data_IF_055267931734
#
_entry.id   IF_055267931734
#
_cell.length_a   1.000
_cell.length_b   1.000
_cell.length_c   1.000
_cell.angle_alpha   90.00
_cell.angle_beta   90.00
_cell.angle_gamma   90.00
#
_symmetry.space_group_name_H-M   'P 1'
#
loop_
_entity.id
_entity.type
_entity.pdbx_description
1 polymer ?
#
# COMPACT_ATOMS: atom_id res chain seq x y z
N UNK A 1 -11.79 75.78 2.74
CA UNK A 1 -10.29 75.98 2.83
C UNK A 1 -9.87 76.82 4.07
N UNK A 2 -8.89 75.89 4.58
CA UNK A 2 -7.92 76.21 5.66
C UNK A 2 -8.71 76.77 6.98
N UNK A 3 -8.59 75.32 8.13
CA UNK A 3 -9.00 75.70 9.67
C UNK A 3 -7.62 75.94 10.04
N UNK A 4 -7.67 77.28 11.15
CA UNK A 4 -6.64 78.00 12.25
C UNK A 4 -6.73 77.65 13.40
N UNK A 5 -6.44 77.64 14.25
CA UNK A 5 -6.34 78.10 15.93
C UNK A 5 -5.79 77.12 16.49
N UNK A 6 -4.75 77.09 17.37
CA UNK A 6 -3.89 76.94 18.49
C UNK A 6 -5.03 77.03 19.59
N UNK A 7 -4.77 76.39 20.38
CA UNK A 7 -5.09 76.56 21.93
C UNK A 7 -4.47 75.73 23.11
N UNK A 8 -3.80 76.13 24.53
CA UNK A 8 -3.41 75.30 25.38
C UNK A 8 -4.23 75.05 26.64
N UNK A 9 -3.91 74.18 27.22
CA UNK A 9 -4.12 74.30 28.64
C UNK A 9 -5.05 73.13 29.42
N UNK A 10 -4.56 72.59 30.32
CA UNK A 10 -4.70 72.22 31.93
C UNK A 10 -6.04 71.69 32.36
N UNK A 11 -5.14 70.77 33.40
CA UNK A 11 -6.37 70.21 34.75
C UNK A 11 -7.24 69.18 34.22
N UNK A 12 -7.30 68.21 35.37
CA UNK A 12 -6.61 67.80 36.75
C UNK A 12 -7.71 67.35 37.24
N UNK A 13 -7.00 66.37 38.39
CA UNK A 13 -7.95 65.34 39.45
C UNK A 13 -9.32 64.35 39.32
N UNK A 14 -9.50 63.12 39.82
CA UNK A 14 -9.86 62.96 40.66
C UNK A 14 -9.43 61.66 41.33
N UNK A 15 -8.90 61.23 42.62
CA UNK A 15 -8.59 60.47 43.23
C UNK A 15 -9.22 59.83 44.10
N UNK A 16 -9.04 58.53 44.60
CA UNK A 16 -10.01 58.06 45.85
C UNK A 16 -10.68 56.93 45.89
N UNK A 17 -10.38 55.65 45.47
CA UNK A 17 -10.49 54.51 47.27
C UNK A 17 -11.29 53.69 47.71
N UNK A 18 -11.35 53.05 48.34
CA UNK A 18 -11.59 52.03 49.19
C UNK A 18 -12.67 51.16 48.34
N UNK A 19 -13.18 49.16 48.81
CA UNK A 19 -12.10 48.56 49.73
C UNK A 19 -12.43 47.27 49.56
N UNK A 20 -11.42 46.38 50.38
CA UNK A 20 -12.05 44.77 50.92
C UNK A 20 -11.83 43.65 49.77
N UNK A 21 -10.34 43.64 50.28
CA UNK A 21 -9.88 41.79 50.81
C UNK A 21 -10.48 40.72 50.39
N UNK A 22 -9.60 39.54 49.66
CA UNK A 22 -9.81 38.18 50.13
C UNK A 22 -8.76 37.29 49.77
N UNK A 23 -7.81 36.68 50.50
CA UNK A 23 -6.78 35.71 49.97
C UNK A 23 -6.83 34.75 49.08
N UNK A 24 -6.03 34.72 48.16
CA UNK A 24 -5.55 33.45 47.47
C UNK A 24 -4.23 33.38 47.59
N UNK A 25 -3.29 31.92 47.41
CA UNK A 25 -2.02 31.78 47.45
C UNK A 25 -1.59 31.56 46.28
N UNK A 26 -0.50 32.08 45.44
CA UNK A 26 0.23 32.13 44.15
C UNK A 26 0.78 30.38 43.87
N UNK A 27 -0.44 29.52 43.12
CA UNK A 27 0.28 28.80 42.63
C UNK A 27 0.40 28.49 40.67
N UNK A 28 1.74 28.55 40.02
CA UNK A 28 2.18 29.01 39.70
C UNK A 28 1.12 27.71 38.28
N UNK A 29 0.79 28.60 36.93
CA UNK A 29 0.51 27.73 36.18
C UNK A 29 1.92 27.42 35.00
N UNK A 30 2.27 26.32 35.13
CA UNK A 30 2.92 25.38 33.81
C UNK A 30 1.97 24.81 33.00
N UNK A 31 2.12 26.06 31.69
CA UNK A 31 1.44 24.65 30.65
C UNK A 31 1.14 23.71 30.30
N UNK A 32 0.44 22.83 30.35
CA UNK A 32 -0.03 21.68 30.27
C UNK A 32 0.38 21.55 28.69
N UNK A 33 1.76 20.78 27.80
CA UNK A 33 1.44 20.78 26.51
C UNK A 33 1.48 19.25 26.39
N UNK A 34 -0.33 19.39 25.77
CA UNK A 34 -1.15 18.19 25.56
C UNK A 34 -0.16 18.91 23.70
N UNK A 35 0.91 17.96 23.55
CA UNK A 35 1.29 17.88 22.13
C UNK A 35 0.00 16.28 21.99
N UNK A 36 -1.25 16.92 21.30
CA UNK A 36 -1.58 15.85 20.66
C UNK A 36 -1.18 15.46 19.54
N UNK A 37 -0.30 15.22 19.39
CA UNK A 37 0.31 14.17 18.15
C UNK A 37 -0.58 13.74 17.50
N UNK A 38 -1.34 14.43 16.38
CA UNK A 38 -2.48 13.80 14.94
C UNK A 38 -1.85 12.79 14.73
N UNK A 39 -2.13 11.24 15.54
CA UNK A 39 -1.53 10.39 15.16
C UNK A 39 -2.06 9.74 13.38
N UNK A 40 -0.71 10.44 12.54
CA UNK A 40 -0.80 9.74 11.43
C UNK A 40 -1.36 8.37 11.48
N UNK A 41 -1.55 7.84 10.35
CA UNK A 41 -2.21 6.62 10.01
C UNK A 41 -0.90 6.25 10.29
N UNK A 42 -0.07 4.60 10.53
CA UNK A 42 1.41 4.30 9.94
C UNK A 42 0.79 3.61 8.76
N UNK A 43 2.23 4.07 8.03
CA UNK A 43 2.11 3.59 7.03
C UNK A 43 2.59 2.08 6.42
N UNK A 44 2.88 1.32 5.76
CA UNK A 44 4.06 0.19 5.21
C UNK A 44 3.85 0.17 3.54
N UNK A 45 5.38 0.78 3.44
CA UNK A 45 5.32 0.90 1.74
C UNK A 45 6.00 0.15 1.19
N UNK A 46 5.92 -0.57 0.36
CA UNK A 46 6.53 -1.29 -0.31
C UNK A 46 7.09 -0.65 -1.89
N UNK A 47 8.07 -0.94 -2.65
CA UNK A 47 8.57 -0.91 -3.85
C UNK A 47 9.11 -2.66 -3.96
N UNK A 48 8.47 -2.87 -5.61
CA UNK A 48 8.76 -4.28 -5.98
C UNK A 48 9.54 -3.43 -7.39
N UNK A 49 10.64 -3.87 -7.35
CA UNK A 49 11.72 -3.91 -8.54
C UNK A 49 11.58 -5.01 -9.34
N UNK A 50 11.10 -5.03 -10.39
CA UNK A 50 11.55 -6.31 -11.00
C UNK A 50 12.28 -6.60 -12.27
N UNK A 51 12.94 -7.33 -12.35
CA UNK A 51 13.67 -7.45 -13.69
C UNK A 51 12.94 -7.72 -15.29
N UNK A 52 12.62 -7.10 -15.93
CA UNK A 52 11.91 -7.54 -17.32
C UNK A 52 12.92 -7.76 -18.34
N UNK A 53 13.97 -8.31 -18.10
CA UNK A 53 14.74 -8.55 -19.08
C UNK A 53 14.31 -10.42 -19.59
N UNK A 54 15.19 -10.51 -20.90
CA UNK A 54 14.09 -11.47 -21.84
C UNK A 54 14.08 -12.98 -21.05
N UNK A 55 14.86 -13.02 -19.86
CA UNK A 55 14.74 -14.70 -19.10
C UNK A 55 13.64 -14.29 -17.93
N UNK A 56 13.33 -13.18 -17.78
CA UNK A 56 12.37 -13.23 -16.63
C UNK A 56 10.42 -13.22 -16.91
N UNK A 57 10.36 -13.81 -17.60
CA UNK A 57 9.15 -14.05 -17.65
C UNK A 57 8.46 -14.94 -16.50
N UNK A 58 8.81 -15.77 -16.07
CA UNK A 58 8.58 -16.54 -14.84
C UNK A 58 8.49 -15.73 -13.98
N UNK A 59 9.59 -14.85 -13.39
CA UNK A 59 9.06 -13.68 -12.21
C UNK A 59 8.31 -13.15 -12.49
N UNK A 60 7.65 -12.27 -14.07
CA UNK A 60 6.94 -11.97 -13.92
C UNK A 60 5.51 -12.54 -13.41
N UNK A 61 5.14 -13.55 -14.57
CA UNK A 61 4.42 -14.73 -14.00
C UNK A 61 4.36 -15.24 -12.70
N UNK A 62 5.10 -14.86 -11.33
CA UNK A 62 5.04 -15.42 -10.12
C UNK A 62 4.23 -14.29 -9.58
N UNK A 63 5.24 -12.75 -10.18
CA UNK A 63 4.32 -11.80 -9.67
C UNK A 63 3.23 -11.29 -9.81
N UNK A 64 2.50 -11.45 -10.88
CA UNK A 64 1.49 -11.44 -11.02
C UNK A 64 0.10 -12.43 -10.37
N UNK A 65 1.23 -13.97 -9.84
CA UNK A 65 0.53 -15.05 -9.28
C UNK A 65 0.34 -14.66 -7.50
N UNK A 66 1.30 -14.13 -7.05
CA UNK A 66 1.49 -13.67 -5.70
C UNK A 66 1.49 -12.28 -4.88
N UNK A 67 0.74 -11.57 -6.01
CA UNK A 67 0.45 -9.46 -5.39
C UNK A 67 -0.64 -10.09 -4.38
N UNK A 68 -1.59 -10.93 -4.89
CA UNK A 68 -2.71 -11.06 -3.86
C UNK A 68 -2.72 -11.61 -2.44
N UNK A 69 -1.65 -12.25 -2.14
CA UNK A 69 -1.47 -12.91 -1.22
C UNK A 69 -0.05 -12.16 -0.61
N UNK A 70 0.49 -11.10 -0.90
CA UNK A 70 1.28 -10.06 -0.38
C UNK A 70 0.96 -9.37 -0.16
N UNK A 71 -0.32 -8.94 -0.71
CA UNK A 71 -1.10 -7.79 0.13
C UNK A 71 -2.14 -8.19 1.44
N UNK A 72 -2.44 -9.47 0.86
CA UNK A 72 -3.13 -10.16 2.04
C UNK A 72 -2.25 -10.43 3.48
N UNK A 73 -0.63 -10.76 3.35
CA UNK A 73 -0.17 -10.50 4.31
C UNK A 73 0.11 -8.93 5.17
N UNK A 74 0.15 -8.24 3.91
CA UNK A 74 0.27 -7.10 4.55
C UNK A 74 -0.87 -6.28 5.24
N UNK A 75 -2.12 -6.75 5.12
CA UNK A 75 -3.26 -6.53 5.36
C UNK A 75 -3.73 -7.18 6.70
N UNK A 76 -2.85 -7.76 7.10
CA UNK A 76 -3.22 -8.52 8.88
C UNK A 76 -2.53 -7.87 9.61
N UNK A 77 -0.90 -7.06 9.79
CA UNK A 77 -0.46 -6.04 10.10
C UNK A 77 -1.22 -4.92 10.65
N UNK A 78 -1.00 -4.84 11.92
CA UNK A 78 -1.24 -3.68 13.11
C UNK A 78 -0.15 -3.33 13.63
N UNK A 79 -0.04 -1.51 14.27
CA UNK A 79 0.43 -1.06 14.56
C UNK A 79 -0.19 -0.29 15.93
N UNK A 80 -0.26 -1.08 17.32
CA UNK A 80 -0.79 -0.67 18.36
C UNK A 80 -2.67 -0.81 18.29
N UNK A 81 -2.80 -1.83 17.30
CA UNK A 81 -4.08 -2.74 17.33
C UNK A 81 -5.05 -1.78 15.94
N UNK A 82 -4.17 -0.90 15.35
CA UNK A 82 -4.75 -0.12 13.77
C UNK A 82 -3.98 -0.64 12.89
N UNK A 83 -4.87 -0.70 11.74
CA UNK A 83 -4.28 -1.06 10.72
C UNK A 83 -3.68 0.11 9.89
N UNK A 84 -2.40 -0.42 9.57
CA UNK A 84 -1.69 0.93 8.46
C UNK A 84 -2.27 1.17 7.36
N UNK A 85 -2.02 1.82 6.46
CA UNK A 85 -1.90 1.90 5.26
C UNK A 85 -1.14 1.49 4.60
N UNK A 86 -1.67 0.77 3.47
CA UNK A 86 -0.53 -0.14 2.70
C UNK A 86 -0.22 0.91 1.02
N UNK A 87 0.92 0.87 0.73
CA UNK A 87 1.27 1.55 -0.58
C UNK A 87 2.18 1.25 -0.82
N UNK A 88 1.78 0.42 -2.21
CA UNK A 88 2.53 -0.42 -3.20
C UNK A 88 3.11 0.70 -4.32
N UNK A 89 4.45 0.48 -4.72
CA UNK A 89 5.12 0.48 -5.77
C UNK A 89 5.38 0.26 -7.02
N UNK A 90 5.54 0.28 -8.38
CA UNK A 90 6.08 -0.88 -8.54
C UNK A 90 7.41 -0.21 -9.95
N UNK A 91 8.20 -0.94 -10.18
CA UNK A 91 9.28 -0.22 -11.18
C UNK A 91 9.64 -1.39 -11.98
N UNK A 92 10.03 -1.82 -12.87
CA UNK A 92 10.60 -2.09 -13.84
C UNK A 92 12.31 -1.88 -14.33
N UNK A 93 13.47 -2.62 -14.47
CA UNK A 93 14.26 -2.07 -15.07
C UNK A 93 14.93 -3.42 -15.89
N UNK A 94 15.86 -3.45 -16.60
CA UNK A 94 16.33 -3.86 -17.41
C UNK A 94 16.01 -4.64 -19.14
N UNK A 95 15.12 -3.42 -19.50
CA UNK A 95 14.33 -3.64 -20.64
C UNK A 95 15.27 -2.73 -21.58
N UNK A 96 15.55 -3.29 -23.06
CA UNK A 96 16.26 -2.45 -23.94
C UNK A 96 15.18 -1.31 -24.72
N UNK A 97 13.79 -2.26 -24.37
CA UNK A 97 12.59 -0.56 -25.03
C UNK A 97 12.52 -0.02 -23.98
N UNK A 98 13.74 0.56 -23.32
CA UNK A 98 13.08 1.84 -22.00
C UNK A 98 14.88 2.95 -22.37
N UNK A 99 14.65 3.71 -22.09
CA UNK A 99 15.54 4.97 -22.24
C UNK A 99 16.38 4.33 -21.30
N UNK A 100 17.99 4.09 -22.26
CA UNK A 100 19.51 4.10 -21.93
C UNK A 100 19.67 5.70 -20.90
N UNK A 101 19.83 6.43 -21.17
CA UNK A 101 19.67 7.79 -20.32
C UNK A 101 19.03 7.59 -19.18
N UNK A 102 17.82 6.69 -18.95
CA UNK A 102 17.39 6.65 -17.74
C UNK A 102 18.14 5.27 -17.10
N UNK A 103 18.40 4.55 -17.70
CA UNK A 103 19.39 3.77 -17.30
C UNK A 103 18.29 2.37 -17.06
N UNK A 104 17.56 2.01 -18.13
CA UNK A 104 16.89 1.13 -18.51
C UNK A 104 16.23 1.22 -17.59
N UNK A 105 15.02 1.94 -16.74
CA UNK A 105 14.14 1.88 -15.48
C UNK A 105 13.03 3.03 -16.50
N UNK A 106 12.23 2.31 -15.43
CA UNK A 106 10.68 2.70 -15.23
C UNK A 106 10.00 2.81 -14.54
N UNK A 107 9.72 3.96 -13.36
CA UNK A 107 8.85 4.19 -12.38
C UNK A 107 6.90 3.68 -13.03
N UNK A 108 6.61 2.52 -13.25
CA UNK A 108 5.24 1.42 -13.65
C UNK A 108 3.68 2.50 -13.10
N UNK A 109 4.42 2.29 -11.62
CA UNK A 109 3.52 3.00 -10.36
C UNK A 109 3.94 3.39 -9.39
N UNK A 110 3.97 4.71 -8.99
CA UNK A 110 4.51 5.42 -7.70
C UNK A 110 3.57 4.63 -6.30
N UNK A 111 4.19 4.90 -5.32
CA UNK A 111 3.52 4.78 -3.71
C UNK A 111 1.89 4.85 -4.30
N UNK A 112 1.18 3.81 -4.48
CA UNK A 112 -0.17 3.58 -4.05
C UNK A 112 -0.86 3.13 -3.44
N UNK A 113 -2.49 3.27 -3.28
CA UNK A 113 -3.48 2.60 -2.13
C UNK A 113 -3.76 2.08 -3.54
N UNK A 114 -4.03 2.31 -4.88
CA UNK A 114 -4.80 1.43 -5.70
C UNK A 114 -3.90 0.02 -6.20
N UNK A 115 -4.60 -1.25 -5.60
CA UNK A 115 -4.24 -1.75 -5.51
C UNK A 115 -5.13 -2.48 -7.35
N UNK A 116 -6.12 -2.00 -7.93
CA UNK A 116 -6.07 -2.57 -9.16
C UNK A 116 -5.55 -1.79 -10.34
N UNK A 117 -5.04 -0.38 -9.97
CA UNK A 117 -3.95 0.39 -10.78
C UNK A 117 -2.54 -1.08 -10.43
N UNK A 118 -2.02 -1.51 -9.91
CA UNK A 118 -1.05 -1.94 -9.48
C UNK A 118 -1.12 -2.86 -10.16
N UNK A 119 -2.06 -4.13 -10.13
CA UNK A 119 -2.54 -5.25 -11.28
C UNK A 119 -2.42 -4.83 -12.43
N UNK A 120 -3.17 -4.01 -12.83
CA UNK A 120 -3.56 -3.67 -14.31
C UNK A 120 -2.35 -3.66 -14.92
N UNK A 121 -1.01 -2.82 -13.80
CA UNK A 121 0.17 -2.39 -14.78
C UNK A 121 1.03 -3.45 -15.02
N UNK A 122 0.97 -4.06 -13.32
CA UNK A 122 1.34 -5.85 -13.42
C UNK A 122 1.47 -6.43 -14.50
N UNK A 123 0.40 -6.43 -14.83
CA UNK A 123 -0.32 -7.66 -15.95
C UNK A 123 0.11 -7.11 -17.36
N UNK A 124 0.06 -5.77 -17.53
CA UNK A 124 0.74 -5.06 -18.67
C UNK A 124 2.24 -5.68 -18.82
N UNK A 125 3.52 -5.52 -18.18
CA UNK A 125 4.64 -5.70 -18.62
C UNK A 125 5.02 -6.92 -19.27
N UNK A 126 5.99 -6.59 -19.62
CA UNK A 126 6.37 -7.68 -20.61
C UNK A 126 8.03 -7.45 -20.42
N UNK A 127 8.59 -8.57 -20.76
CA UNK A 127 9.88 -9.02 -20.91
C UNK A 127 10.49 -8.67 -22.49
N UNK A 128 11.68 -7.56 -22.48
CA UNK A 128 12.61 -7.47 -23.84
C UNK A 128 13.41 -7.09 -23.11
N UNK A 129 15.42 -7.65 -23.75
CA UNK A 129 15.96 -7.78 -22.95
C UNK A 129 17.06 -6.68 -22.65
N UNK A 130 17.93 -7.02 -21.58
CA UNK A 130 18.65 -5.50 -21.61
C UNK A 130 19.48 -5.37 -20.39
N UNK A 131 20.22 -4.46 -19.92
CA UNK A 131 21.16 -4.14 -19.11
C UNK A 131 20.61 -3.89 -17.60
N UNK A 132 20.90 -5.03 -16.85
CA UNK A 132 20.29 -5.06 -15.20
C UNK A 132 21.44 -4.09 -14.63
N UNK A 133 20.99 -2.81 -13.96
CA UNK A 133 21.70 -2.01 -13.14
C UNK A 133 20.64 -1.77 -11.62
N UNK A 134 20.95 -2.82 -10.72
CA UNK A 134 20.20 -2.90 -9.93
C UNK A 134 20.65 -1.37 -8.84
N UNK A 135 21.85 -1.15 -8.46
CA UNK A 135 22.09 0.32 -7.96
C UNK A 135 21.62 1.57 -8.43
N UNK A 136 20.94 1.36 -9.90
CA UNK A 136 20.45 2.57 -10.17
C UNK A 136 19.06 2.82 -10.30
N UNK A 137 17.97 1.38 -10.15
CA UNK A 137 16.74 1.24 -9.49
C UNK A 137 16.62 1.41 -8.40
N UNK A 138 17.43 1.22 -7.40
CA UNK A 138 16.91 1.03 -6.30
C UNK A 138 17.87 2.96 -5.47
N UNK A 139 18.41 3.56 -6.21
CA UNK A 139 18.60 5.14 -6.77
C UNK A 139 17.60 5.92 -6.59
N UNK A 140 17.30 5.50 -7.94
CA UNK A 140 16.03 5.80 -8.69
C UNK A 140 14.50 5.70 -7.78
N UNK A 141 14.21 4.50 -7.34
CA UNK A 141 12.87 4.94 -6.18
C UNK A 141 13.02 5.20 -5.19
N UNK A 142 14.06 5.50 -4.65
CA UNK A 142 14.64 6.18 -3.47
C UNK A 142 14.61 7.94 -3.71
N UNK A 143 14.67 8.42 -4.92
CA UNK A 143 14.24 9.64 -5.57
C UNK A 143 12.97 10.06 -5.88
N UNK A 144 12.74 9.10 -6.77
CA UNK A 144 11.43 9.31 -7.41
C UNK A 144 9.94 8.96 -6.58
N UNK A 145 10.01 7.99 -4.96
CA UNK A 145 8.91 7.82 -4.66
C UNK A 145 8.69 8.72 -3.10
N UNK A 146 7.34 8.98 -2.94
CA UNK A 146 7.26 9.73 -1.68
C UNK A 146 6.90 9.28 -0.29
N UNK A 147 8.47 8.47 -0.19
CA UNK A 147 8.51 7.84 1.12
C UNK A 147 8.66 8.60 2.20
N UNK A 148 7.28 7.90 3.67
CA UNK A 148 7.49 8.86 4.71
C UNK A 148 8.14 9.04 5.21
N UNK A 149 8.68 9.95 6.12
CA UNK A 149 9.48 10.69 6.97
C UNK A 149 9.35 10.24 8.32
N UNK A 150 8.10 9.37 8.62
CA UNK A 150 8.17 8.73 10.08
C UNK A 150 9.26 7.51 10.46
N UNK A 151 10.02 7.24 10.94
CA UNK A 151 10.72 6.28 11.32
C UNK A 151 10.66 5.23 11.93
N UNK A 152 8.57 5.02 12.27
CA UNK A 152 8.33 3.84 12.51
C UNK A 152 7.69 3.22 11.62
N UNK A 153 7.05 4.55 10.52
CA UNK A 153 6.25 3.46 9.22
C UNK A 153 7.56 2.63 8.55
N UNK A 154 6.88 1.44 7.66
CA UNK A 154 8.14 0.45 7.63
C UNK A 154 8.10 0.40 6.20
N UNK A 155 9.36 0.32 5.38
CA UNK A 155 9.78 0.98 4.22
C UNK A 155 10.23 -0.19 3.36
N UNK A 156 10.18 -0.82 2.73
CA UNK A 156 10.86 -2.00 2.22
C UNK A 156 10.72 -1.99 0.47
N UNK A 157 12.32 -1.90 0.15
CA UNK A 157 12.00 -2.15 -1.10
C UNK A 157 12.92 -3.79 -1.14
N UNK A 158 11.98 -4.24 -2.40
CA UNK A 158 12.18 -5.91 -2.97
C UNK A 158 12.36 -5.80 -4.40
N UNK A 159 13.97 -5.68 -4.42
CA UNK A 159 14.53 -6.44 -5.49
C UNK A 159 14.76 -7.37 -6.70
N UNK A 160 14.20 -8.16 -8.06
CA UNK A 160 14.38 -9.25 -8.16
C UNK A 160 14.89 -9.40 -9.42
N UNK A 161 16.12 -10.19 -9.89
CA UNK A 161 16.71 -10.15 -11.21
C UNK A 161 17.50 -10.95 -11.43
N UNK A 162 18.38 -11.49 -12.26
CA UNK A 162 18.98 -12.57 -11.87
C UNK A 162 20.68 -12.74 -12.78
N UNK A 163 20.96 -11.42 -12.86
CA UNK A 163 22.30 -10.70 -12.95
C UNK A 163 23.37 -10.33 -12.15
N UNK A 164 24.43 -10.08 -12.23
CA UNK A 164 25.15 -9.58 -11.36
C UNK A 164 24.84 -8.01 -10.48
N UNK A 165 24.52 -8.31 -9.22
CA UNK A 165 23.70 -7.08 -8.46
C UNK A 165 24.82 -5.44 -8.54
N UNK A 166 25.81 -6.07 -8.66
CA UNK A 166 26.76 -4.25 -8.99
C UNK A 166 27.13 -4.23 -10.51
N UNK A 167 26.45 -4.76 -10.98
CA UNK A 167 26.13 -4.15 -12.54
C UNK A 167 25.85 -2.43 -12.62
N UNK A 168 26.34 -1.62 -13.85
CA UNK A 168 26.10 -0.26 -14.05
C UNK A 168 26.72 0.66 -13.59
N UNK A 169 26.59 2.23 -13.67
CA UNK A 169 27.72 3.00 -13.40
C UNK A 169 27.42 3.25 -11.54
N UNK A 170 26.24 3.05 -11.39
CA UNK A 170 25.65 3.28 -9.64
C UNK A 170 26.24 2.15 -8.75
N UNK A 171 26.72 2.39 -7.67
CA UNK A 171 27.56 1.44 -6.45
C UNK A 171 26.37 1.28 -5.77
N UNK A 172 25.48 -0.32 -5.73
CA UNK A 172 24.83 -0.46 -4.90
C UNK A 172 25.26 -0.32 -3.23
N UNK A 173 26.56 -0.38 -3.06
CA UNK A 173 26.96 -0.55 -1.82
C UNK A 173 26.37 1.08 -0.95
N UNK A 174 26.91 2.48 -1.96
CA UNK A 174 26.35 3.32 -0.82
C UNK A 174 24.88 3.73 -1.16
N UNK A 175 24.29 3.10 -2.32
CA UNK A 175 22.93 3.36 -1.89
C UNK A 175 22.29 2.38 -0.78
N UNK A 176 23.02 1.15 -0.80
CA UNK A 176 22.20 0.57 0.51
C UNK A 176 22.57 1.34 1.43
N UNK A 177 23.65 1.77 2.05
CA UNK A 177 23.77 2.64 3.34
C UNK A 177 23.08 3.59 3.06
N UNK A 178 22.60 4.39 1.91
CA UNK A 178 21.81 5.23 1.62
C UNK A 178 20.45 5.61 2.38
N UNK A 179 19.81 4.21 1.89
CA UNK A 179 18.43 3.33 1.82
C UNK A 179 18.32 3.15 3.52
N UNK A 180 19.53 2.83 4.23
CA UNK A 180 19.56 2.24 5.65
C UNK A 180 19.28 3.30 6.61
N UNK A 181 20.19 4.73 6.02
CA UNK A 181 19.66 6.18 6.95
C UNK A 181 18.74 6.60 6.51
N UNK A 182 17.91 6.18 5.59
CA UNK A 182 16.22 6.83 5.85
C UNK A 182 15.41 5.85 5.97
N UNK A 183 15.90 4.66 6.57
CA UNK A 183 15.06 4.01 7.43
C UNK A 183 14.09 3.20 6.13
N UNK A 184 14.96 2.70 5.21
CA UNK A 184 14.43 1.96 4.32
C UNK A 184 15.11 0.63 3.75
N UNK A 185 14.51 -0.53 3.93
CA UNK A 185 15.33 -1.68 3.81
C UNK A 185 15.25 -2.41 2.54
N UNK A 186 16.15 -2.78 2.34
CA UNK A 186 16.63 -3.85 1.08
C UNK A 186 16.77 -5.05 0.84
N UNK A 187 15.55 -5.36 0.46
CA UNK A 187 15.21 -7.11 0.53
C UNK A 187 15.38 -7.58 -1.14
N UNK A 188 16.59 -8.78 -1.54
CA UNK A 188 16.69 -9.22 -3.12
C UNK A 188 16.73 -10.49 -3.04
N UNK A 189 15.71 -10.85 -4.02
CA UNK A 189 15.29 -12.56 -4.43
C UNK A 189 16.05 -12.46 -5.68
N UNK A 190 17.35 -13.43 -5.80
CA UNK A 190 17.96 -13.81 -6.86
C UNK A 190 17.05 -14.83 -7.45
N UNK A 191 16.97 -14.61 -8.95
CA UNK A 191 15.87 -15.87 -9.50
C UNK A 191 17.32 -16.81 -10.31
N UNK A 192 17.47 -17.61 -9.33
CA UNK A 192 18.67 -18.43 -9.89
C UNK A 192 18.95 -19.52 -8.62
N UNK A 193 20.25 -20.12 -9.03
CA UNK A 193 20.88 -20.82 -7.42
C UNK A 193 21.21 -19.44 -6.59
N UNK A 194 20.84 -20.26 -5.53
CA UNK A 194 21.29 -19.80 -3.86
C UNK A 194 22.94 -19.14 -3.99
N UNK A 195 23.64 -20.05 -4.20
CA UNK A 195 25.36 -20.36 -4.13
C UNK A 195 25.50 -18.89 -5.47
N UNK A 196 24.94 -19.03 -6.10
CA UNK A 196 25.20 -18.13 -7.57
C UNK A 196 24.99 -16.76 -7.22
N UNK A 197 23.53 -16.56 -6.98
CA UNK A 197 23.02 -14.99 -6.00
C UNK A 197 24.29 -14.56 -5.04
N UNK A 198 24.85 -15.54 -4.10
CA UNK A 198 26.04 -14.87 -3.19
C UNK A 198 27.30 -14.49 -3.97
N UNK A 199 27.31 -14.92 -5.26
CA UNK A 199 29.03 -14.92 -5.71
C UNK A 199 28.52 -13.62 -6.62
N UNK A 200 27.49 -13.33 -7.13
CA UNK A 200 26.39 -12.15 -7.95
C UNK A 200 26.01 -11.31 -7.45
N UNK A 201 26.46 -11.04 -5.56
CA UNK A 201 26.53 -10.09 -4.85
C UNK A 201 24.73 -9.45 -4.52
N UNK A 202 24.10 -11.02 -5.05
CA UNK A 202 22.67 -10.64 -4.58
C UNK A 202 22.65 -10.71 -2.42
N UNK A 203 23.40 -11.51 -2.16
CA UNK A 203 23.35 -11.29 -0.51
C UNK A 203 23.98 -10.20 0.15
N UNK A 204 25.04 -9.81 -0.60
CA UNK A 204 25.80 -8.41 -0.21
C UNK A 204 24.92 -7.67 -0.25
N UNK A 205 24.54 -7.18 -1.23
CA UNK A 205 22.85 -6.30 -1.47
C UNK A 205 22.61 -6.09 -0.65
N UNK A 206 21.67 -7.49 0.04
CA UNK A 206 20.62 -7.46 1.40
C UNK A 206 21.39 -7.24 2.47
N UNK A 207 22.88 -7.81 2.82
CA UNK A 207 23.24 -6.88 3.89
C UNK A 207 23.59 -5.84 4.26
N UNK A 208 24.14 -5.59 2.77
CA UNK A 208 24.20 -3.41 3.14
C UNK A 208 23.14 -2.97 3.02
N UNK A 209 21.81 -3.22 2.79
CA UNK A 209 20.74 -2.89 2.70
C UNK A 209 19.96 -3.34 4.11
N UNK A 210 20.55 -3.88 5.32
CA UNK A 210 20.06 -4.52 6.32
C UNK A 210 18.42 -5.37 5.90
N UNK A 211 18.52 -5.84 4.88
CA UNK A 211 17.28 -6.96 4.46
C UNK A 211 17.43 -7.84 4.52
N UNK A 212 17.10 -9.05 3.72
CA UNK A 212 17.03 -10.65 3.33
C UNK A 212 17.42 -10.97 2.39
N UNK A 213 18.74 -11.78 1.83
CA UNK A 213 18.33 -12.61 0.91
C UNK A 213 17.91 -13.58 0.47
N UNK A 214 17.16 -13.64 -0.55
CA UNK A 214 16.53 -15.03 -0.96
C UNK A 214 16.72 -15.58 -2.76
N UNK A 215 16.61 -16.77 -2.80
CA UNK A 215 16.69 -17.23 -4.19
C UNK A 215 15.31 -17.66 -4.67
N UNK A 216 15.27 -17.55 -5.77
CA UNK A 216 13.90 -18.02 -6.37
C UNK A 216 14.07 -19.07 -7.67
N UNK A 217 13.30 -20.08 -7.91
CA UNK A 217 13.15 -20.87 -9.38
C UNK A 217 12.31 -19.62 -9.74
N UNK A 218 12.53 -19.24 -10.41
CA UNK A 218 11.46 -18.03 -11.34
C UNK A 218 10.58 -18.68 -12.03
N UNK A 219 11.15 -19.63 -13.38
CA UNK A 219 10.11 -20.73 -13.71
C UNK A 219 9.33 -22.01 -13.10
N UNK A 220 9.50 -22.00 -12.03
CA UNK A 220 8.63 -23.01 -11.33
C UNK A 220 7.37 -22.42 -11.46
N UNK A 221 6.35 -23.00 -11.16
CA UNK A 221 5.21 -23.29 -11.33
C UNK A 221 4.72 -23.26 -10.15
N UNK A 222 4.12 -21.79 -9.63
CA UNK A 222 3.01 -21.95 -8.32
C UNK A 222 2.16 -22.51 -8.12
N UNK A 223 2.18 -23.30 -6.89
CA UNK A 223 1.55 -23.99 -6.22
C UNK A 223 0.68 -23.50 -5.37
N UNK A 224 -0.78 -24.52 -6.17
CA UNK A 224 -1.73 -23.45 -5.19
C UNK A 224 -2.70 -25.04 -4.86
N UNK A 225 -3.06 -24.46 -3.54
CA UNK A 225 -3.83 -25.70 -2.88
C UNK A 225 -5.05 -24.74 -2.88
N UNK A 226 -6.00 -26.26 -3.65
CA UNK A 226 -7.57 -25.95 -3.49
C UNK A 226 -8.21 -26.11 -2.10
N UNK A 227 -8.69 -25.32 -1.82
CA UNK A 227 -9.61 -25.06 -0.68
C UNK A 227 -11.06 -25.64 -0.67
N UNK A 228 -12.24 -26.42 0.69
CA UNK A 228 -13.57 -26.05 0.95
C UNK A 228 -13.68 -24.74 0.98
N UNK A 229 -12.74 -23.95 1.11
CA UNK A 229 -13.85 -22.41 0.84
C UNK A 229 -13.68 -21.44 -0.45
N UNK A 230 -13.17 -22.46 -1.01
CA UNK A 230 -12.83 -21.43 -2.88
C UNK A 230 -14.07 -21.42 -3.03
N UNK A 231 -14.85 -22.24 -3.22
CA UNK A 231 -16.25 -21.24 -4.18
C UNK A 231 -16.91 -20.51 -3.45
N UNK A 232 -17.43 -20.92 -1.65
CA UNK A 232 -17.94 -19.71 -1.07
C UNK A 232 -17.44 -18.22 -1.44
N UNK A 233 -15.90 -18.19 -1.00
CA UNK A 233 -15.21 -17.00 -1.45
C UNK A 233 -15.46 -16.52 -2.83
N UNK A 234 -16.03 -17.20 -3.77
CA UNK A 234 -15.86 -16.72 -5.23
C UNK A 234 -17.10 -15.88 -5.44
N UNK A 235 -18.50 -16.89 -5.05
CA UNK A 235 -19.51 -16.13 -4.81
C UNK A 235 -20.12 -15.12 -3.95
N UNK A 236 -19.14 -14.95 -3.15
CA UNK A 236 -19.17 -13.52 -2.34
C UNK A 236 -18.74 -12.74 -3.04
N UNK A 237 -17.25 -12.52 -3.87
CA UNK A 237 -16.84 -11.98 -4.41
C UNK A 237 -18.37 -11.24 -5.97
N UNK A 238 -18.74 -12.17 -6.71
CA UNK A 238 -19.90 -11.29 -7.29
C UNK A 238 -20.79 -10.58 -6.21
N UNK A 239 -21.09 -10.78 -5.42
CA UNK A 239 -21.69 -10.07 -4.09
C UNK A 239 -21.16 -8.40 -4.07
N UNK A 240 -19.91 -9.25 -3.53
CA UNK A 240 -19.09 -7.68 -3.60
C UNK A 240 -18.79 -6.55 -4.16
N UNK A 241 -19.14 -7.27 -5.64
CA UNK A 241 -18.87 -6.24 -6.79
C UNK A 241 -19.80 -5.50 -6.83
N UNK A 242 -21.33 -6.33 -6.52
CA UNK A 242 -22.41 -5.53 -6.83
C UNK A 242 -22.96 -4.52 -6.01
N UNK A 243 -21.83 -4.12 -4.97
CA UNK A 243 -21.97 -2.92 -3.98
C UNK A 243 -21.35 -1.79 -4.20
N UNK A 244 -20.10 -2.45 -5.10
CA UNK A 244 -19.20 -0.83 -5.84
C UNK A 244 -20.48 0.15 -6.83
N UNK A 245 -20.33 1.34 -6.35
CA UNK A 245 -20.88 2.52 -7.18
C UNK A 245 -19.85 3.43 -7.74
N UNK A 246 -19.56 3.54 -8.53
CA UNK A 246 -18.59 4.66 -9.58
C UNK A 246 -19.26 5.96 -9.39
N UNK A 247 -18.54 7.01 -9.00
CA UNK A 247 -18.58 8.16 -8.71
C UNK A 247 -17.75 9.12 -9.58
N UNK A 248 -17.70 10.79 -10.25
CA UNK A 248 -16.75 11.36 -10.42
C UNK A 248 -16.70 11.04 -12.42
N UNK A 249 -15.48 11.64 -12.61
CA UNK A 249 -15.06 11.35 -13.98
C UNK A 249 -14.56 9.53 -14.52
N UNK A 250 -14.09 9.20 -13.30
CA UNK A 250 -13.22 8.09 -12.94
C UNK A 250 -13.86 7.00 -12.45
N UNK A 251 -14.86 7.10 -12.45
CA UNK A 251 -15.54 6.14 -11.92
C UNK A 251 -16.17 5.09 -12.31
N UNK A 252 -16.54 5.30 -13.79
CA UNK A 252 -16.90 4.03 -14.85
C UNK A 252 -15.56 3.43 -14.93
N UNK A 253 -14.56 3.87 -15.57
CA UNK A 253 -13.50 3.34 -15.81
C UNK A 253 -12.64 2.57 -14.87
N UNK A 254 -12.72 2.90 -13.93
CA UNK A 254 -12.40 2.04 -12.42
C UNK A 254 -13.03 1.11 -12.15
N UNK A 255 -14.31 0.95 -12.41
CA UNK A 255 -15.27 0.14 -11.73
C UNK A 255 -15.20 -1.30 -12.71
N UNK A 256 -14.61 -0.55 -14.14
CA UNK A 256 -14.85 -1.42 -15.07
C UNK A 256 -12.91 -2.30 -14.94
N UNK A 257 -11.85 -1.46 -14.82
CA UNK A 257 -10.89 -1.94 -14.33
C UNK A 257 -10.87 -3.35 -13.06
N UNK A 258 -11.89 -2.60 -11.86
CA UNK A 258 -11.83 -3.67 -11.13
C UNK A 258 -12.07 -5.24 -11.78
N UNK A 259 -13.55 -5.25 -12.45
CA UNK A 259 -14.00 -6.18 -13.07
C UNK A 259 -12.52 -6.74 -14.05
N UNK A 260 -11.76 -6.16 -14.58
CA UNK A 260 -10.31 -6.66 -15.27
C UNK A 260 -9.89 -7.19 -14.56
N UNK A 261 -9.58 -6.72 -13.38
CA UNK A 261 -8.33 -7.53 -12.36
C UNK A 261 -9.27 -8.89 -12.01
N UNK A 262 -10.30 -9.00 -11.66
CA UNK A 262 -11.05 -10.20 -11.68
C UNK A 262 -10.82 -11.07 -12.31
N UNK A 263 -10.92 -10.50 -13.87
CA UNK A 263 -10.89 -11.65 -14.78
C UNK A 263 -9.03 -12.00 -14.86
N UNK A 264 -8.00 -10.80 -14.66
CA UNK A 264 -6.46 -11.13 -14.94
C UNK A 264 -6.61 -12.11 -13.70
N UNK A 265 -7.10 -11.95 -12.73
CA UNK A 265 -6.68 -12.81 -11.76
C UNK A 265 -7.10 -14.07 -10.97
N UNK A 266 -8.64 -14.67 -12.35
CA UNK A 266 -9.25 -15.60 -12.50
C UNK A 266 -8.32 -16.83 -13.69
N UNK A 267 -7.55 -15.77 -14.40
CA UNK A 267 -7.23 -16.72 -15.35
C UNK A 267 -5.50 -17.22 -15.24
N UNK A 268 -5.56 -16.54 -13.92
CA UNK A 268 -3.87 -17.04 -13.17
C UNK A 268 -3.95 -18.50 -12.83
N UNK A 269 -5.12 -18.09 -11.53
CA UNK A 269 -5.62 -19.63 -10.99
C UNK A 269 -7.20 -19.23 -10.26
N UNK A 270 -8.06 -20.08 -10.13
CA UNK A 270 -8.95 -20.21 -8.90
C UNK A 270 -8.26 -19.67 -7.97
N UNK A 271 -7.67 -20.17 -7.34
CA UNK A 271 -6.71 -19.43 -6.23
C UNK A 271 -6.41 -18.61 -5.89
N UNK A 272 -5.77 -17.99 -7.09
CA UNK A 272 -5.57 -16.49 -6.90
C UNK A 272 -6.57 -15.55 -7.24
N UNK A 273 -7.57 -16.12 -7.69
CA UNK A 273 -8.89 -15.20 -7.88
C UNK A 273 -9.65 -15.37 -5.91
N UNK A 274 -9.77 -16.17 -5.44
CA UNK A 274 -9.93 -16.25 -4.09
C UNK A 274 -9.10 -15.28 -3.55
N UNK A 275 -7.67 -15.51 -3.32
CA UNK A 275 -6.38 -14.42 -2.84
C UNK A 275 -6.93 -13.32 -3.36
N UNK A 276 -7.03 -12.94 -4.57
CA UNK A 276 -7.97 -11.25 -4.99
C UNK A 276 -8.95 -10.67 -4.12
N UNK A 277 -10.07 -11.81 -4.22
CA UNK A 277 -11.63 -11.50 -2.87
C UNK A 277 -11.04 -11.20 -1.76
N UNK A 278 -10.38 -12.28 -0.97
CA UNK A 278 -9.49 -11.93 0.28
C UNK A 278 -9.07 -10.25 0.84
N UNK A 279 -8.43 -10.24 -0.46
CA UNK A 279 -7.65 -8.40 -0.66
C UNK A 279 -8.57 -7.74 -0.75
N UNK A 280 -10.32 -7.43 -1.38
CA UNK A 280 -11.02 -6.80 -2.00
C UNK A 280 -12.14 -6.66 -0.29
N UNK A 281 -11.63 -8.07 0.80
CA UNK A 281 -12.39 -7.69 1.80
C UNK A 281 -11.58 -7.27 3.05
N UNK A 282 -10.34 -6.84 2.69
CA UNK A 282 -9.69 -6.25 3.55
C UNK A 282 -8.94 -4.94 3.44
N UNK A 283 -8.70 -4.21 4.75
CA UNK A 283 -8.60 -2.49 5.30
C UNK A 283 -7.72 -2.05 3.80
N UNK A 284 -6.65 -3.24 3.08
CA UNK A 284 -6.04 -2.72 1.84
C UNK A 284 -6.28 -2.13 0.63
N UNK A 285 -8.02 -2.45 0.62
CA UNK A 285 -8.47 -2.25 -0.47
C UNK A 285 -8.77 -1.15 -0.82
N UNK A 286 -8.60 0.12 -0.94
CA UNK A 286 -9.20 1.25 -0.71
C UNK A 286 -9.46 1.73 -2.23
N UNK A 287 -11.01 2.67 -2.18
CA UNK A 287 -11.10 3.10 -3.36
C UNK A 287 -12.37 4.14 -3.13
N UNK A 288 -11.97 5.11 -2.36
CA UNK A 288 -12.28 6.21 -1.97
C UNK A 288 -12.06 7.34 -3.14
N UNK A 289 -11.48 7.20 -4.09
CA UNK A 289 -11.86 8.00 -5.28
C UNK A 289 -12.51 7.88 -6.53
N UNK A 290 -13.21 6.88 -6.37
CA UNK A 290 -14.10 6.56 -7.25
C UNK A 290 -15.03 5.39 -7.26
N UNK A 291 -15.14 5.07 -5.65
CA UNK A 291 -16.08 4.19 -5.73
C UNK A 291 -17.14 5.07 -4.09
N UNK A 292 -18.35 5.47 -4.47
CA UNK A 292 -19.23 6.49 -3.59
C UNK A 292 -19.19 5.77 -1.92
N UNK A 293 -19.36 4.43 -1.69
CA UNK A 293 -19.34 3.95 -0.60
C UNK A 293 -18.19 3.98 0.17
N UNK A 294 -17.26 3.88 -0.01
CA UNK A 294 -16.10 4.00 0.48
C UNK A 294 -15.43 5.63 0.78
N UNK A 295 -16.07 6.68 0.04
CA UNK A 295 -15.62 7.46 0.12
C UNK A 295 -16.88 8.39 0.92
N UNK A 296 -17.83 8.27 1.30
CA UNK A 296 -19.09 8.35 2.11
C UNK A 296 -18.49 7.80 3.22
N UNK A 297 -18.27 6.71 3.76
CA UNK A 297 -17.95 5.87 4.73
C UNK A 297 -16.50 6.31 5.16
N UNK A 298 -15.41 7.09 4.69
CA UNK A 298 -14.21 8.05 4.55
C UNK A 298 -14.46 9.41 4.90
N UNK A 299 -15.72 9.77 4.53
CA UNK A 299 -16.10 11.32 4.91
C UNK A 299 -15.30 12.02 3.86
N UNK A 300 -14.80 11.74 3.01
CA UNK A 300 -14.69 12.50 1.44
C UNK A 300 -15.28 13.02 0.99
N UNK A 301 -16.51 12.73 0.88
CA UNK A 301 -18.10 13.44 0.10
C UNK A 301 -19.43 12.85 0.83
N UNK A 302 -20.20 14.07 0.75
CA UNK A 302 -21.65 13.30 1.56
C UNK A 302 -22.59 13.07 0.06
N UNK A 303 -23.54 12.21 -0.11
CA UNK A 303 -23.60 11.94 -1.50
C UNK A 303 -25.30 12.40 -1.60
N UNK A 304 -25.72 13.10 -0.43
CA UNK A 304 -26.69 13.82 -0.23
C UNK A 304 -26.73 15.37 -0.64
N UNK A 305 -25.30 15.51 -0.55
CA UNK A 305 -24.44 17.30 -1.04
C UNK A 305 -24.14 17.17 -2.92
N UNK A 306 -24.47 15.55 -3.47
CA UNK A 306 -23.61 15.63 -4.33
C UNK A 306 -25.12 16.84 -5.49
N UNK A 307 -24.89 16.71 -6.60
CA UNK A 307 -25.21 17.72 -7.83
C UNK A 307 -26.00 16.16 -8.70
N UNK A 308 -26.85 16.70 -9.32
CA UNK A 308 -27.45 16.06 -10.11
C UNK A 308 -26.58 15.29 -11.41
N UNK A 309 -25.80 16.23 -11.71
CA UNK A 309 -24.97 16.36 -13.10
C UNK A 309 -23.50 14.91 -12.45
N UNK A 310 -23.38 15.20 -11.34
CA UNK A 310 -21.89 14.22 -10.68
C UNK A 310 -23.05 12.94 -10.00
N UNK A 311 -24.13 12.71 -9.85
CA UNK A 311 -24.69 11.35 -9.02
C UNK A 311 -24.71 10.03 -10.02
N UNK A 312 -24.31 9.06 -9.99
CA UNK A 312 -24.19 7.79 -10.71
C UNK A 312 -25.88 7.71 -11.59
N UNK A 313 -25.28 6.68 -12.43
CA UNK A 313 -27.05 6.62 -13.00
C UNK A 313 -28.13 5.85 -11.77
N UNK A 314 -27.88 4.87 -11.07
CA UNK A 314 -28.63 4.24 -10.09
C UNK A 314 -28.74 5.31 -8.90
N UNK A 315 -28.19 6.81 -9.16
CA UNK A 315 -28.95 7.83 -8.23
C UNK A 315 -29.74 8.70 -9.00
N UNK A 316 -29.59 9.00 -9.74
CA UNK A 316 -30.51 9.94 -10.77
C UNK A 316 -32.15 9.69 -10.31
N UNK A 317 -32.67 11.36 -10.31
CA UNK A 317 -33.82 11.62 -9.94
C UNK A 317 -34.34 10.64 -8.24
N UNK A 318 -33.29 10.75 -7.69
CA UNK A 318 -33.19 10.25 -6.37
C UNK A 318 -33.33 11.68 -5.20
N UNK A 319 -34.24 11.41 -4.72
CA UNK A 319 -33.58 13.00 -3.61
C UNK A 319 -33.23 12.37 -2.18
N UNK A 320 -32.40 13.59 -1.80
CA UNK A 320 -30.76 13.52 -1.13
C UNK A 320 -31.34 12.21 -0.23
N UNK A 321 -32.07 12.11 0.84
CA UNK A 321 -32.49 11.23 1.23
C UNK A 321 -32.56 9.66 1.29
N UNK A 322 -33.80 9.50 -0.36
CA UNK A 322 -33.45 8.28 -0.93
C UNK A 322 -31.95 7.37 -1.91
N UNK A 323 -30.83 8.81 -1.82
CA UNK A 323 -29.68 8.61 -2.01
C UNK A 323 -28.70 8.04 -1.04
N UNK A 324 -28.85 9.19 -0.01
CA UNK A 324 -28.25 8.27 1.35
C UNK A 324 -28.66 6.87 2.05
N UNK A 325 -29.76 6.20 2.09
CA UNK A 325 -30.38 5.11 2.41
C UNK A 325 -30.00 4.14 1.79
N UNK A 326 -29.59 4.39 0.06
CA UNK A 326 -28.95 3.46 -0.99
C UNK A 326 -27.67 3.45 -0.40
N UNK A 327 -26.90 4.67 -0.50
CA UNK A 327 -25.38 4.34 -0.13
C UNK A 327 -25.06 3.47 1.00
N UNK A 328 -25.85 4.38 2.42
CA UNK A 328 -26.20 3.33 3.51
C UNK A 328 -26.26 1.48 3.57
N UNK A 329 -27.29 1.27 2.92
CA UNK A 329 -27.56 0.09 2.63
C UNK A 329 -26.64 -0.72 1.78
N UNK A 330 -25.88 -0.20 0.75
CA UNK A 330 -24.76 -0.45 -0.15
C UNK A 330 -23.60 -1.05 0.81
N UNK A 331 -23.67 0.20 1.40
CA UNK A 331 -22.31 0.19 2.71
C UNK A 331 -22.36 -1.32 3.96
N UNK A 332 -23.61 -1.10 4.16
CA UNK A 332 -24.24 -2.26 5.14
C UNK A 332 -23.92 -3.76 4.57
N UNK A 333 -24.22 -3.88 3.20
CA UNK A 333 -24.43 -5.13 2.68
C UNK A 333 -22.89 -5.72 2.41
N UNK A 334 -21.92 -4.67 2.18
CA UNK A 334 -20.56 -4.56 1.84
C UNK A 334 -19.86 -5.33 2.93
N UNK A 335 -20.22 -4.86 4.25
CA UNK A 335 -19.63 -4.88 5.56
C UNK A 335 -20.04 -6.48 5.84
N UNK A 336 -21.20 -6.55 5.39
CA UNK A 336 -21.55 -8.25 6.05
C UNK A 336 -20.50 -9.31 5.17
N UNK A 337 -20.91 -9.13 3.83
CA UNK A 337 -19.95 -9.47 2.81
C UNK A 337 -18.80 -9.37 3.38
N UNK A 338 -17.95 -8.46 3.61
CA UNK A 338 -16.41 -8.89 3.89
C UNK A 338 -16.26 -9.55 5.42
N UNK A 339 -17.55 -9.19 6.09
CA UNK A 339 -17.35 -9.85 7.32
C UNK A 339 -16.85 -11.62 6.67
N UNK A 340 -17.92 -12.01 6.02
CA UNK A 340 -18.13 -13.55 5.65
C UNK A 340 -16.58 -13.95 4.75
N UNK A 341 -16.22 -13.31 3.63
CA UNK A 341 -14.91 -13.06 3.32
C UNK A 341 -13.67 -13.25 4.23
N UNK A 342 -13.54 -12.38 5.19
CA UNK A 342 -12.20 -12.31 6.15
C UNK A 342 -12.46 -13.24 6.70
N UNK A 343 -13.59 -13.85 7.64
CA UNK A 343 -14.12 -15.21 7.82
C UNK A 343 -13.47 -16.41 6.89
N UNK A 344 -13.89 -16.73 6.24
CA UNK A 344 -13.51 -17.64 5.48
C UNK A 344 -12.23 -17.99 4.75
N UNK A 345 -11.43 -16.59 4.59
CA UNK A 345 -9.91 -16.57 3.74
C UNK A 345 -9.18 -16.92 5.36
N UNK A 346 -9.30 -16.62 6.33
CA UNK A 346 -8.80 -17.11 7.50
C UNK A 346 -8.80 -18.52 8.02
N UNK A 347 -9.90 -19.61 7.82
CA UNK A 347 -9.75 -20.93 7.49
C UNK A 347 -9.04 -21.55 6.34
N UNK A 348 -9.37 -20.59 5.47
CA UNK A 348 -8.90 -21.24 3.99
C UNK A 348 -7.04 -20.93 4.39
N UNK A 349 -6.70 -20.24 5.28
CA UNK A 349 -5.26 -19.77 4.83
C UNK A 349 -4.91 -20.90 6.07
N UNK A 350 -5.63 -21.27 7.01
CA UNK A 350 -4.81 -22.00 8.42
C UNK A 350 -4.76 -23.67 7.55
N UNK A 351 -6.09 -23.59 6.87
CA UNK A 351 -6.04 -25.10 5.18
C UNK A 351 -4.77 -25.08 4.69
N UNK A 352 -4.62 -23.67 3.81
CA UNK A 352 -3.53 -24.12 3.46
C UNK A 352 -2.01 -24.33 4.17
N UNK A 353 -1.89 -23.39 5.30
CA UNK A 353 -0.83 -23.92 5.94
C UNK A 353 -0.48 -25.54 6.85
N UNK A 354 -1.66 -25.94 6.73
CA UNK A 354 -1.73 -26.94 7.20
C UNK A 354 -1.24 -28.31 6.17
N UNK A 355 -1.65 -28.09 4.64
CA UNK A 355 -1.17 -28.96 3.99
C UNK A 355 0.05 -28.73 3.30
N UNK A 356 1.02 -27.30 3.49
CA UNK A 356 2.11 -26.95 2.94
C UNK A 356 2.65 -27.73 3.89
N UNK A 357 2.78 -27.81 5.60
CA UNK A 357 3.72 -28.79 6.25
C UNK A 357 3.93 -30.17 5.39
N UNK A 358 3.00 -30.35 5.00
CA UNK A 358 2.93 -32.02 4.47
C UNK A 358 3.76 -32.04 3.15
N UNK A 359 3.88 -30.91 2.45
CA UNK A 359 4.48 -30.55 0.61
C UNK A 359 5.82 -30.13 0.58
N UNK A 360 6.10 -29.69 2.14
CA UNK A 360 8.13 -29.18 1.80
C UNK A 360 7.48 -27.68 1.76
N UNK A 361 8.70 -26.72 1.95
CA UNK A 361 9.07 -25.71 1.85
C UNK A 361 8.97 -25.18 0.35
N UNK A 362 7.75 -24.01 -0.16
CA UNK A 362 8.20 -23.79 -1.97
C UNK A 362 8.83 -22.02 -1.41
N UNK A 363 10.14 -21.96 -2.48
CA UNK A 363 10.82 -21.37 -2.17
C UNK A 363 10.20 -20.37 -3.97
N UNK A 364 9.38 -19.76 -3.63
CA UNK A 364 8.67 -18.55 -4.53
C UNK A 364 8.85 -16.84 -4.19
N UNK A 365 7.97 -16.44 -4.75
CA UNK A 365 8.61 -14.65 -4.71
C UNK A 365 7.52 -14.55 -3.40
N UNK A 366 6.09 -14.91 -3.39
CA UNK A 366 5.44 -14.35 -2.73
C UNK A 366 5.90 -14.97 -1.11
N UNK A 367 6.40 -16.68 -1.18
CA UNK A 367 7.15 -16.98 0.30
C UNK A 367 8.21 -16.08 0.55
N UNK A 368 9.12 -15.34 -0.35
CA UNK A 368 9.96 -14.80 -0.02
C UNK A 368 9.73 -13.31 0.81
N UNK A 369 8.90 -12.78 0.03
CA UNK A 369 8.14 -11.35 0.81
C UNK A 369 7.44 -11.14 1.76
N UNK A 370 6.96 -12.48 2.13
CA UNK A 370 6.00 -12.81 3.34
C UNK A 370 6.52 -12.82 4.55
N UNK A 371 7.73 -13.88 4.40
CA UNK A 371 8.66 -14.25 5.74
C UNK A 371 9.18 -12.91 5.89
N UNK A 372 9.87 -12.12 4.76
CA UNK A 372 10.95 -10.67 5.46
C UNK A 372 9.70 -10.04 5.92
N UNK A 373 8.25 -9.43 5.34
CA UNK A 373 7.99 -8.78 5.84
C UNK A 373 7.05 -9.05 7.25
N UNK A 374 7.28 -10.21 7.91
CA UNK A 374 7.12 -10.80 9.10
C UNK A 374 8.37 -10.28 9.91
N UNK A 375 9.47 -10.74 9.46
CA UNK A 375 10.08 -10.29 10.33
C UNK A 375 10.47 -8.61 10.49
N UNK A 376 10.25 -8.10 9.60
CA UNK A 376 10.55 -6.46 9.87
C UNK A 376 9.35 -6.25 10.57
N UNK A 377 7.93 -6.64 10.33
CA UNK A 377 7.04 -6.08 11.37
C UNK A 377 7.44 -6.56 12.48
N UNK A 378 8.11 -7.40 13.18
CA UNK A 378 8.01 -7.67 14.34
C UNK A 378 9.25 -6.71 14.65
N UNK A 379 10.07 -6.41 14.25
CA UNK A 379 11.44 -5.21 14.38
C UNK A 379 10.71 -3.94 14.49
N UNK A 380 9.94 -3.45 13.93
CA UNK A 380 9.06 -2.37 14.00
C UNK A 380 7.92 -2.12 14.80
N UNK A 381 7.65 -3.12 15.93
CA UNK A 381 6.68 -3.28 16.48
C UNK A 381 4.94 -3.47 15.79
N UNK A 382 5.06 -3.98 14.75
CA UNK A 382 3.68 -4.65 13.94
C UNK A 382 3.09 -5.89 14.54
N UNK A 383 2.62 -6.36 15.07
CA UNK A 383 1.67 -7.39 14.55
C UNK A 383 0.10 -8.07 14.13
N UNK A 384 0.88 -9.20 13.09
CA UNK A 384 -0.65 -10.00 12.93
C UNK A 384 -1.25 -9.73 13.88
N UNK A 385 -2.72 -9.23 13.53
CA UNK A 385 -3.89 -9.78 14.17
C UNK A 385 -3.96 -10.85 14.04
N UNK A 386 -4.76 -11.43 14.97
CA UNK A 386 -4.35 -13.02 14.96
C UNK A 386 -5.49 -13.72 14.32
N UNK A 387 -4.72 -14.33 13.32
CA UNK A 387 -5.91 -14.95 12.31
C UNK A 387 -6.95 -15.82 12.82
#
# INVERSE_FOLDING_TARGET
MRKIVLSALCAGLIGLAGCANAQTTPTDPRPGNTNTRTTSERKIQVALLLDTSNSMDGLIEQAKSRLWNIVNTLSTLKYEGKSPQIEIALYEYGNDGLESADHYIRRVVPLSTDLDLISEKLFALRTNGGSEYCGAVISKSMKDLEWSNDTRDMKLIYIAGNEPFNQGPVSYKEICKDAVKKNIYINTIYCGGKDQGITDFWQDGAVSGEGRYFNIDANRQVLYVVTPYDVRINELNIKLNGTYIGYGSLGAAKKENQVMQDENAQKMASANMVERTVSKGSSAYRNDDWDLVDAEKNGKLKVEDMKESELPAELKGKSAEERKKYVEAKGREREEIQKEISELGRKRQAYIDEEMKKQGDTDDLGAAITNSVMEFANKKGYKASNS
#
